data_IF_396028414499
#
_entry.id   IF_396028414499
#
_cell.length_a   1.000
_cell.length_b   1.000
_cell.length_c   1.000
_cell.angle_alpha   90.00
_cell.angle_beta   90.00
_cell.angle_gamma   90.00
#
_symmetry.space_group_name_H-M   'P 1'
#
loop_
_entity.id
_entity.type
_entity.pdbx_description
1 polymer ?
#
# COMPACT_ATOMS: atom_id res chain seq x y z
N UNK A 1 -12.17 -8.17 6.32
CA UNK A 1 -12.20 -8.53 4.98
C UNK A 1 -10.49 -10.03 4.92
N UNK A 2 -11.07 -11.20 4.72
CA UNK A 2 -10.05 -11.87 4.88
C UNK A 2 -8.74 -11.62 3.78
N UNK A 3 -7.51 -11.85 4.14
CA UNK A 3 -5.63 -11.54 3.88
C UNK A 3 -5.20 -12.38 3.22
N UNK A 4 -5.23 -12.92 2.25
CA UNK A 4 -4.14 -14.07 2.01
C UNK A 4 -2.70 -13.77 1.41
N UNK A 5 -1.75 -14.48 2.04
CA UNK A 5 0.03 -13.92 1.63
C UNK A 5 -0.16 -14.25 0.01
N UNK A 6 0.80 -14.37 -0.03
CA UNK A 6 0.90 -14.65 -1.63
C UNK A 6 1.61 -15.88 -1.78
N UNK A 7 1.70 -16.71 -0.99
CA UNK A 7 1.37 -18.58 -1.02
C UNK A 7 0.05 -18.76 -1.00
N UNK A 8 -1.12 -18.14 -1.15
CA UNK A 8 -2.24 -18.62 -0.71
C UNK A 8 -2.07 -18.72 0.84
N UNK A 9 -1.43 -18.83 2.18
CA UNK A 9 -2.13 -18.91 3.24
C UNK A 9 -2.58 -17.38 4.01
N UNK A 10 -3.33 -17.56 4.65
CA UNK A 10 -4.14 -16.49 5.84
C UNK A 10 -3.01 -16.04 6.26
N UNK A 11 -3.57 -14.26 6.29
CA UNK A 11 -2.29 -13.87 7.11
C UNK A 11 -2.12 -13.77 8.20
N UNK A 12 -1.14 -14.33 9.34
CA UNK A 12 -1.28 -14.19 10.39
C UNK A 12 -1.37 -13.23 11.15
N UNK A 13 -1.65 -12.07 10.92
CA UNK A 13 -2.36 -11.04 11.72
C UNK A 13 -3.61 -10.71 11.73
N UNK A 14 -4.19 -11.78 10.29
CA UNK A 14 -5.72 -12.31 10.93
C UNK A 14 -6.93 -11.23 9.46
N UNK A 15 -7.54 -10.81 9.53
CA UNK A 15 -8.45 -10.25 8.49
C UNK A 15 -8.34 -8.49 8.49
N UNK A 16 -8.25 -7.84 7.99
CA UNK A 16 -8.54 -6.47 8.22
C UNK A 16 -10.10 -6.27 9.11
N UNK A 17 -9.93 -5.70 9.81
CA UNK A 17 -11.06 -4.74 10.69
C UNK A 17 -11.32 -3.88 10.71
N UNK A 18 -10.34 -2.92 10.51
CA UNK A 18 -10.32 -1.52 10.40
C UNK A 18 -9.49 -0.81 8.89
N UNK A 19 -10.11 0.59 8.87
CA UNK A 19 -9.47 1.51 8.09
C UNK A 19 -8.95 2.92 8.54
N UNK A 20 -7.76 3.40 7.93
CA UNK A 20 -7.24 4.25 8.59
C UNK A 20 -7.04 5.42 7.60
N UNK A 21 -6.96 6.42 7.85
CA UNK A 21 -6.75 7.89 6.95
C UNK A 21 -5.78 8.36 7.13
N UNK A 22 -4.65 8.44 6.46
CA UNK A 22 -3.82 9.52 6.66
C UNK A 22 -3.53 10.29 5.39
N UNK A 23 -2.29 10.95 5.39
CA UNK A 23 -1.91 12.06 4.24
C UNK A 23 -0.43 10.72 3.50
N UNK A 24 -0.37 10.86 2.66
CA UNK A 24 0.87 10.28 1.61
C UNK A 24 1.40 11.70 1.72
N UNK A 25 2.63 11.83 1.50
CA UNK A 25 3.66 12.49 0.60
C UNK A 25 4.96 12.36 0.31
N UNK A 26 5.05 12.31 -1.02
CA UNK A 26 6.35 11.97 -1.68
C UNK A 26 6.34 12.95 -2.64
N UNK A 27 7.94 13.37 -3.04
CA UNK A 27 8.50 14.47 -3.92
C UNK A 27 7.43 15.67 -4.04
N UNK A 28 6.95 15.80 -3.33
CA UNK A 28 5.79 17.30 -3.38
C UNK A 28 4.43 16.95 -3.72
N UNK A 29 4.33 15.46 -3.80
CA UNK A 29 2.89 15.18 -4.16
C UNK A 29 1.92 14.70 -2.80
N UNK A 30 0.96 15.31 -2.51
CA UNK A 30 -0.19 15.28 -1.46
C UNK A 30 -1.73 14.74 -1.47
N UNK A 31 -1.19 13.59 -1.23
CA UNK A 31 -2.95 12.97 -1.33
C UNK A 31 -3.46 12.72 0.40
N UNK A 32 -4.37 12.71 0.60
CA UNK A 32 -5.22 11.86 1.94
C UNK A 32 -6.18 10.73 1.25
N UNK A 33 -5.60 9.66 1.87
CA UNK A 33 -5.65 8.33 1.70
C UNK A 33 -6.22 7.54 2.70
N UNK A 34 -7.21 6.87 1.99
CA UNK A 34 -8.15 5.49 2.75
C UNK A 34 -7.52 4.28 2.84
N UNK A 35 -6.51 3.77 3.84
CA UNK A 35 -5.80 2.68 3.89
C UNK A 35 -6.66 1.46 4.52
N UNK A 36 -6.67 0.20 4.35
CA UNK A 36 -7.06 -1.20 4.81
C UNK A 36 -6.02 -1.48 6.04
N UNK A 37 -6.11 -1.24 7.18
CA UNK A 37 -5.02 -1.56 8.72
C UNK A 37 -5.62 -3.28 8.65
N UNK A 38 -3.95 -3.81 8.76
CA UNK A 38 -3.47 -5.32 8.48
C UNK A 38 -2.31 -5.39 9.26
N UNK A 39 -2.19 -6.25 9.92
CA UNK A 39 -0.73 -6.96 10.12
C UNK A 39 0.10 -6.80 9.01
N UNK A 40 1.53 -6.01 8.94
CA UNK A 40 2.61 -6.14 7.35
C UNK A 40 3.48 -6.58 7.63
N UNK A 41 3.76 -7.08 9.09
CA UNK A 41 5.32 -7.77 9.44
C UNK A 41 6.48 -6.21 9.72
N UNK A 42 7.27 -6.54 8.98
CA UNK A 42 7.88 -5.12 8.82
C UNK A 42 7.91 -3.75 7.78
N UNK A 43 6.62 -4.22 7.07
CA UNK A 43 6.58 -3.20 6.33
C UNK A 43 5.53 -2.27 6.53
N UNK A 44 5.25 -0.75 6.92
CA UNK A 44 4.77 -0.27 7.15
C UNK A 44 3.45 0.04 6.26
N UNK A 45 3.94 0.15 4.71
CA UNK A 45 2.64 0.68 4.07
C UNK A 45 2.74 -0.41 2.37
N UNK A 46 1.82 -0.64 2.01
CA UNK A 46 1.52 -1.42 0.71
C UNK A 46 0.62 -0.40 -0.19
N UNK A 47 1.26 0.79 -0.81
CA UNK A 47 0.62 1.09 -2.11
C UNK A 47 0.04 0.02 -3.34
N UNK A 48 -1.39 -0.31 -3.15
CA UNK A 48 -1.92 -1.66 -4.16
C UNK A 48 -1.75 -1.05 -5.35
N UNK A 49 -2.80 -1.96 -6.02
CA UNK A 49 -2.48 -1.48 -7.68
C UNK A 49 -4.00 -0.48 -7.90
N UNK A 50 -4.83 -0.52 -7.18
CA UNK A 50 -6.03 0.80 -7.21
C UNK A 50 -5.12 1.99 -7.55
N UNK A 51 -4.14 2.02 -5.78
CA UNK A 51 -3.65 3.20 -6.24
C UNK A 51 -2.45 3.54 -7.44
N UNK A 52 -1.75 2.67 -7.80
CA UNK A 52 -1.05 3.00 -8.92
C UNK A 52 -1.74 2.93 -10.29
N UNK A 53 -2.66 2.38 -10.41
CA UNK A 53 -3.56 1.99 -11.65
C UNK A 53 -4.09 4.10 -11.99
N UNK A 54 -4.92 4.21 -10.57
CA UNK A 54 -4.94 5.37 -10.72
C UNK A 54 -3.86 6.92 -11.09
N UNK A 55 -3.01 6.55 -10.69
CA UNK A 55 -1.98 7.92 -10.68
C UNK A 55 -1.22 7.23 -11.98
N UNK A 56 -0.93 5.78 -12.17
CA UNK A 56 -0.18 5.83 -13.21
C UNK A 56 1.80 5.83 -13.42
N UNK A 57 2.11 5.78 -12.64
CA UNK A 57 3.17 6.68 -11.92
C UNK A 57 4.60 6.13 -12.71
N UNK A 58 5.62 7.10 -13.19
CA UNK A 58 6.69 5.90 -13.37
C UNK A 58 7.43 5.69 -12.82
N UNK A 59 8.11 4.27 -12.61
CA UNK A 59 8.43 3.46 -11.67
C UNK A 59 10.14 3.05 -12.58
N UNK A 60 11.81 4.09 -11.96
CA UNK A 60 12.62 3.08 -12.14
C UNK A 60 13.22 2.11 -10.93
N UNK A 61 13.28 1.02 -11.35
CA UNK A 61 13.19 -0.14 -10.48
C UNK A 61 14.83 -0.26 -10.18
N UNK A 62 15.42 0.44 -10.94
CA UNK A 62 17.28 0.30 -10.71
C UNK A 62 17.33 0.98 -9.51
N UNK A 63 16.71 2.14 -9.69
CA UNK A 63 17.09 3.38 -8.54
C UNK A 63 15.87 3.48 -7.45
N UNK A 64 15.00 2.66 -7.39
CA UNK A 64 13.57 2.99 -6.76
C UNK A 64 12.78 4.06 -6.91
N UNK A 65 13.36 5.14 -7.45
CA UNK A 65 12.62 5.94 -7.91
C UNK A 65 11.21 5.95 -8.55
N UNK A 66 10.08 6.61 -7.61
CA UNK A 66 8.85 6.61 -8.70
C UNK A 66 8.88 8.19 -8.60
N UNK A 67 8.11 8.35 -9.84
CA UNK A 67 7.73 9.61 -10.57
C UNK A 67 6.20 9.54 -10.67
N UNK A 68 5.63 10.85 -9.57
CA UNK A 68 4.20 10.63 -10.23
C UNK A 68 3.66 11.98 -10.94
#
# INVERSE_FOLDING_TARGET
>A
IPVYNIDGTLNTGGCIMHKCFFVVKYQGHRERVTAEATQLGKINLILGWTWLFKHNPKTDWQTGVVTL
#
